data_IF_095310380388
#
_entry.id   IF_095310380388
#
_cell.length_a   1.000
_cell.length_b   1.000
_cell.length_c   1.000
_cell.angle_alpha   90.00
_cell.angle_beta   90.00
_cell.angle_gamma   90.00
#
_symmetry.space_group_name_H-M   'P 1'
#
loop_
_entity.id
_entity.type
_entity.pdbx_description
1 polymer ?
#
# COMPACT_ATOMS: atom_id res chain seq x y z
N UNK A 1 -32.26 -3.93 -5.50
CA UNK A 1 -31.10 -2.94 -5.21
C UNK A 1 -30.89 -1.82 -6.31
N UNK A 2 -30.79 -0.52 -5.87
CA UNK A 2 -30.22 0.53 -6.72
C UNK A 2 -28.44 0.21 -6.20
N UNK A 3 -28.08 -0.35 -7.89
CA UNK A 3 -25.96 -0.66 -7.54
C UNK A 3 -25.72 0.90 -7.28
N UNK A 4 -24.81 1.48 -6.29
CA UNK A 4 -24.32 2.58 -5.92
C UNK A 4 -23.30 2.52 -7.02
N UNK A 5 -23.55 3.83 -7.72
CA UNK A 5 -22.49 3.91 -9.28
C UNK A 5 -21.54 4.15 -8.92
N UNK A 6 -20.07 3.75 -9.21
CA UNK A 6 -18.89 3.53 -9.33
C UNK A 6 -18.36 4.56 -8.78
N UNK A 7 -17.88 5.20 -7.49
CA UNK A 7 -17.27 6.56 -7.07
C UNK A 7 -15.66 6.34 -7.58
N UNK A 8 -15.42 7.21 -8.05
CA UNK A 8 -14.21 7.48 -9.03
C UNK A 8 -13.23 8.14 -7.58
N UNK A 9 -12.21 8.15 -7.28
CA UNK A 9 -11.33 8.90 -6.70
C UNK A 9 -9.94 9.02 -7.10
N UNK A 10 -9.79 10.13 -7.56
CA UNK A 10 -8.03 11.00 -8.57
C UNK A 10 -7.10 11.20 -7.25
N UNK A 11 -5.96 10.46 -7.06
CA UNK A 11 -5.31 11.18 -5.84
C UNK A 11 -3.78 11.25 -7.24
N UNK A 12 -2.93 12.65 -7.17
CA UNK A 12 -1.96 12.54 -7.89
C UNK A 12 -0.62 12.70 -7.42
N UNK A 13 -0.28 11.86 -7.55
CA UNK A 13 1.82 11.49 -7.16
C UNK A 13 2.50 12.71 -7.35
N UNK A 14 3.43 12.60 -6.81
CA UNK A 14 4.80 13.35 -6.79
C UNK A 14 5.98 12.63 -6.98
N UNK A 15 6.83 13.11 -7.75
CA UNK A 15 8.46 12.54 -7.96
C UNK A 15 8.62 11.85 -7.03
N UNK A 16 8.66 10.41 -6.77
CA UNK A 16 9.27 9.72 -5.29
C UNK A 16 8.14 9.29 -4.78
N UNK A 17 6.94 9.69 -4.97
CA UNK A 17 5.62 8.82 -4.24
C UNK A 17 5.42 7.63 -5.07
N UNK A 18 4.52 6.81 -3.74
CA UNK A 18 4.04 5.31 -4.49
C UNK A 18 2.25 5.80 -3.79
N UNK A 19 1.69 5.12 -5.19
CA UNK A 19 0.16 5.30 -5.02
C UNK A 19 0.21 4.15 -4.61
N UNK A 20 -0.82 3.54 -3.19
CA UNK A 20 -1.37 2.15 -2.80
C UNK A 20 -2.53 1.99 -2.83
N UNK A 21 -2.88 1.17 -3.73
CA UNK A 21 -4.62 0.69 -3.72
C UNK A 21 -4.15 -0.51 -2.71
N UNK A 22 -5.33 -0.91 -1.74
CA UNK A 22 -4.97 -1.88 -0.98
C UNK A 22 -6.41 -2.24 -0.10
N UNK A 23 -6.82 -3.52 0.51
CA UNK A 23 -7.77 -4.05 1.25
C UNK A 23 -7.20 -3.92 2.71
N UNK A 24 -8.20 -3.97 3.49
CA UNK A 24 -8.66 -3.50 4.90
C UNK A 24 -7.08 -4.02 5.57
N UNK A 25 -6.85 -5.39 5.04
CA UNK A 25 -6.26 -5.88 5.99
C UNK A 25 -4.73 -5.43 5.23
N UNK A 26 -4.04 -4.38 5.14
CA UNK A 26 -2.87 -3.63 4.89
C UNK A 26 -3.43 -2.15 5.27
N UNK A 27 -4.54 -1.80 4.84
CA UNK A 27 -4.86 -0.33 4.59
C UNK A 27 -4.65 0.37 7.06
N UNK A 28 -5.22 -0.58 7.33
CA UNK A 28 -5.55 -1.00 8.76
C UNK A 28 -4.35 -0.70 9.68
N UNK A 29 -3.53 -1.56 9.30
CA UNK A 29 -2.26 -1.91 9.84
C UNK A 29 -0.94 -0.33 9.17
N UNK A 30 -1.18 -0.02 8.07
CA UNK A 30 -0.93 1.29 7.50
C UNK A 30 -0.97 2.18 8.68
N UNK A 31 -2.24 2.51 9.20
CA UNK A 31 -2.93 3.26 10.28
C UNK A 31 -2.07 3.55 11.32
N UNK A 32 -2.54 2.41 11.98
CA UNK A 32 -2.12 2.32 13.16
C UNK A 32 -0.98 2.10 13.67
N UNK A 33 0.15 1.51 12.84
CA UNK A 33 1.34 1.45 13.41
C UNK A 33 2.57 1.97 12.40
N UNK A 34 2.73 3.10 13.10
CA UNK A 34 3.91 4.04 12.66
C UNK A 34 5.44 3.14 11.91
N UNK A 35 5.22 1.99 12.55
CA UNK A 35 6.71 1.33 12.57
C UNK A 35 6.77 0.81 11.24
N UNK A 36 5.45 -0.05 10.63
CA UNK A 36 5.14 -0.06 9.96
C UNK A 36 5.25 0.07 8.46
N UNK A 37 4.89 1.96 8.89
CA UNK A 37 4.44 2.55 7.31
C UNK A 37 6.06 3.50 7.14
N UNK A 38 6.70 3.57 8.72
CA UNK A 38 8.17 4.07 8.20
C UNK A 38 8.79 2.83 7.58
N UNK A 39 8.85 1.73 7.81
CA UNK A 39 9.39 0.66 7.21
C UNK A 39 9.39 0.27 5.46
N UNK A 40 7.84 0.60 5.32
CA UNK A 40 7.41 0.69 3.51
C UNK A 40 7.98 1.50 3.08
N UNK A 41 8.17 3.07 3.60
CA UNK A 41 8.20 4.59 3.45
C UNK A 41 9.91 4.06 2.92
N UNK A 42 10.89 4.02 3.80
CA UNK A 42 11.93 3.69 3.24
C UNK A 42 12.18 2.95 2.40
N UNK A 43 12.08 1.41 2.09
CA UNK A 43 11.51 0.70 1.36
C UNK A 43 11.07 0.86 -0.16
N UNK A 44 10.24 1.70 -0.44
CA UNK A 44 10.06 2.60 -1.44
C UNK A 44 10.35 3.88 -2.15
N UNK A 45 10.84 4.28 -1.20
CA UNK A 45 11.91 5.97 -1.29
C UNK A 45 12.97 6.00 -2.39
N UNK A 46 12.76 4.68 -3.23
CA UNK A 46 13.88 4.70 -4.43
C UNK A 46 13.10 4.85 -5.53
N UNK A 47 14.13 5.13 -6.79
CA UNK A 47 13.77 5.49 -7.71
C UNK A 47 13.33 4.65 -8.71
N UNK A 48 13.31 2.88 -8.07
CA UNK A 48 13.10 1.89 -8.90
C UNK A 48 11.73 1.07 -7.98
N UNK A 49 10.86 0.94 -8.71
CA UNK A 49 9.73 -0.03 -8.27
C UNK A 49 10.45 -1.48 -7.47
N UNK A 50 9.90 -2.06 -6.65
CA UNK A 50 10.78 -3.07 -6.22
C UNK A 50 10.50 -4.28 -6.72
N UNK A 51 11.12 -5.17 -7.16
CA UNK A 51 10.83 -6.49 -8.02
C UNK A 51 10.14 -7.32 -6.99
N UNK A 52 9.18 -8.15 -7.29
CA UNK A 52 7.72 -8.54 -7.21
C UNK A 52 8.30 -9.31 -6.30
N UNK A 53 9.28 -10.45 -5.74
CA UNK A 53 9.46 -10.94 -4.15
C UNK A 53 9.57 -10.25 -3.37
N UNK A 54 10.40 -8.89 -3.61
CA UNK A 54 9.97 -8.07 -2.65
C UNK A 54 9.14 -6.99 -2.23
N UNK A 55 8.66 -6.79 -3.19
CA UNK A 55 7.10 -6.29 -3.03
C UNK A 55 6.33 -6.95 -2.40
N UNK A 56 5.98 -8.60 -2.47
CA UNK A 56 5.29 -9.55 -1.93
C UNK A 56 6.00 -9.40 -0.42
N UNK A 57 7.06 -9.39 -0.36
CA UNK A 57 7.24 -9.46 1.15
C UNK A 57 6.99 -8.44 2.16
N UNK A 58 7.22 -6.89 0.91
CA UNK A 58 6.56 -5.44 1.80
C UNK A 58 5.34 -5.40 2.25
N UNK A 59 4.23 -6.41 1.45
CA UNK A 59 2.91 -6.13 1.51
C UNK A 59 2.51 -7.27 2.52
N UNK A 60 3.03 -8.31 3.14
CA UNK A 60 3.21 -9.37 4.20
C UNK A 60 4.25 -8.89 5.24
N UNK A 61 4.52 -7.90 5.13
CA UNK A 61 5.24 -7.30 6.66
C UNK A 61 4.33 -7.36 7.91
N UNK A 62 4.45 -8.45 8.97
CA UNK A 62 3.80 -8.94 9.82
C UNK A 62 3.51 -7.66 11.10
N UNK A 63 2.17 -7.31 11.44
CA UNK A 63 1.76 -6.16 12.19
C UNK A 63 0.84 -6.67 13.42
N UNK A 64 1.49 -6.49 14.42
CA UNK A 64 0.79 -7.74 15.62
C UNK A 64 -0.94 -7.05 16.03
N UNK A 65 -2.02 -8.45 15.83
CA UNK A 65 -3.14 -7.54 15.90
C UNK A 65 -3.65 -7.65 14.25
N UNK A 66 -3.06 -7.59 13.16
CA UNK A 66 -3.36 -7.81 11.63
C UNK A 66 -3.09 -8.90 10.84
N UNK A 67 -3.99 -9.91 10.95
CA UNK A 67 -4.12 -11.29 10.73
C UNK A 67 -5.33 -11.22 9.37
N UNK A 68 -5.91 -10.14 8.94
CA UNK A 68 -6.55 -10.22 7.61
C UNK A 68 -6.22 -10.49 6.38
N UNK A 69 -6.86 -10.52 5.22
CA UNK A 69 -6.03 -11.18 3.71
C UNK A 69 -5.95 -9.71 3.12
N UNK A 70 -4.60 -9.94 2.59
CA UNK A 70 -4.04 -8.03 2.16
C UNK A 70 -4.31 -8.92 0.77
N UNK A 71 -4.88 -7.69 0.02
CA UNK A 71 -4.37 -7.37 -1.47
C UNK A 71 -4.17 -5.58 -2.01
N UNK A 72 -2.93 -5.78 -2.68
CA UNK A 72 -2.44 -4.39 -3.17
C UNK A 72 -2.12 -4.47 -4.60
N UNK A 73 -2.58 -3.26 -5.02
CA UNK A 73 -1.92 -2.77 -6.53
C UNK A 73 -1.10 -1.47 -6.29
N UNK A 74 0.41 -1.48 -6.41
CA UNK A 74 1.15 -0.20 -6.61
C UNK A 74 1.45 0.29 -7.68
N UNK A 75 1.35 2.09 -7.61
CA UNK A 75 2.12 2.32 -8.87
C UNK A 75 3.11 3.37 -8.22
N UNK A 76 4.78 3.36 -8.70
CA UNK A 76 5.53 4.29 -8.63
C UNK A 76 5.51 5.28 -9.64
N UNK A 77 5.85 6.27 -8.92
CA UNK A 77 6.24 7.39 -9.78
C UNK A 77 7.55 8.24 -10.25
N UNK A 78 7.83 8.04 -11.38
CA UNK A 78 9.23 8.08 -11.49
C UNK A 78 9.93 8.89 -12.37
#
# INVERSE_FOLDING_TARGET
PTSTAFRFRASLARPGDTLLMCTGGLADPLRGEAELRAHLARRWSGAAPPGLAAFLADVQTRAKGYADDRTAAAVWEA
#
